data_IF_789224057335
#
_entry.id   IF_789224057335
#
_cell.length_a   1.000
_cell.length_b   1.000
_cell.length_c   1.000
_cell.angle_alpha   90.00
_cell.angle_beta   90.00
_cell.angle_gamma   90.00
#
_symmetry.space_group_name_H-M   'P 1'
#
loop_
_entity.id
_entity.type
_entity.pdbx_description
1 polymer ?
#
# COMPACT_ATOMS: atom_id res chain seq x y z
N UNK A 1 8.09 11.40 23.55
CA UNK A 1 8.05 10.79 22.23
C UNK A 1 7.13 9.64 22.01
N UNK A 2 6.01 9.68 21.42
CA UNK A 2 5.33 8.34 21.35
C UNK A 2 6.69 6.97 20.69
N UNK A 3 5.14 6.17 21.20
CA UNK A 3 6.19 4.62 20.75
C UNK A 3 6.28 4.51 19.17
N UNK A 4 7.11 4.66 18.85
CA UNK A 4 7.57 4.16 17.12
C UNK A 4 6.39 3.02 16.60
N UNK A 5 6.49 2.12 17.17
CA UNK A 5 5.89 0.92 17.14
C UNK A 5 3.75 1.04 17.05
N UNK A 6 3.63 1.70 18.46
CA UNK A 6 2.37 2.16 18.36
C UNK A 6 1.85 3.07 17.11
N UNK A 7 2.59 3.77 16.54
CA UNK A 7 2.16 4.79 15.58
C UNK A 7 2.44 3.77 14.24
N UNK A 8 3.56 3.34 14.16
CA UNK A 8 3.15 2.30 13.04
C UNK A 8 1.95 1.34 12.61
N UNK A 9 1.79 0.73 13.94
CA UNK A 9 0.43 -0.16 13.90
C UNK A 9 -0.93 0.68 13.78
N UNK A 10 -0.96 1.81 14.40
CA UNK A 10 -2.41 3.05 13.92
C UNK A 10 -2.28 3.26 12.49
N UNK A 11 -1.03 3.24 11.75
CA UNK A 11 -0.39 3.61 10.32
C UNK A 11 -1.32 2.93 9.56
N UNK A 12 -0.84 1.40 10.01
CA UNK A 12 -0.91 0.20 9.11
C UNK A 12 -2.52 -0.44 9.15
N UNK A 13 -3.79 0.36 10.22
CA UNK A 13 -4.49 0.33 10.38
C UNK A 13 -5.36 0.91 9.54
N UNK A 14 -4.67 2.18 9.63
CA UNK A 14 -5.32 3.28 8.28
C UNK A 14 -5.15 3.20 7.25
N UNK A 15 -3.89 2.50 6.89
CA UNK A 15 -3.47 1.68 5.39
C UNK A 15 -4.39 0.45 5.00
N UNK A 16 -4.58 -0.31 5.46
CA UNK A 16 -5.31 -1.61 5.37
C UNK A 16 -7.30 -0.75 5.38
N UNK A 17 -7.58 0.19 6.39
CA UNK A 17 -8.68 0.79 5.63
C UNK A 17 -8.90 1.27 4.58
N UNK A 18 -8.03 2.31 4.58
CA UNK A 18 -8.06 3.15 3.46
C UNK A 18 -7.32 2.26 2.22
N UNK A 19 -7.24 1.16 2.10
CA UNK A 19 -6.81 0.18 0.75
C UNK A 19 -7.91 0.11 0.45
N UNK A 20 -8.82 -0.56 1.53
CA UNK A 20 -10.33 -1.09 0.86
C UNK A 20 -11.21 0.12 0.03
N UNK A 21 -10.97 1.09 0.40
CA UNK A 21 -12.05 2.00 0.11
C UNK A 21 -10.98 2.33 -1.25
N UNK A 22 -9.50 2.45 -1.80
CA UNK A 22 -8.79 2.88 -2.88
C UNK A 22 -9.65 1.58 -3.79
N UNK A 23 -9.13 0.08 -3.26
CA UNK A 23 -10.11 -1.06 -4.01
C UNK A 23 -11.57 -0.86 -4.45
N UNK A 24 -12.29 -0.84 -4.37
CA UNK A 24 -13.31 -0.72 -4.39
C UNK A 24 -13.71 0.46 -5.62
N UNK A 25 -13.13 2.01 -5.40
CA UNK A 25 -13.58 2.90 -6.24
C UNK A 25 -12.67 3.04 -7.42
N UNK A 26 -11.49 2.18 -7.30
CA UNK A 26 -10.94 1.95 -8.55
C UNK A 26 -11.73 0.82 -9.31
N UNK A 27 -12.02 -0.58 -8.89
CA UNK A 27 -12.97 -1.06 -9.41
C UNK A 27 -14.60 -0.27 -9.82
N UNK A 28 -15.11 0.19 -9.33
CA UNK A 28 -16.16 1.56 -9.62
C UNK A 28 -15.50 2.09 -10.96
N UNK A 29 -14.24 2.59 -11.22
CA UNK A 29 -13.92 3.46 -12.01
C UNK A 29 -13.65 2.36 -13.73
N UNK A 30 -12.85 1.56 -13.28
CA UNK A 30 -12.99 0.74 -14.21
C UNK A 30 -14.12 0.30 -15.03
N UNK A 31 -15.21 0.24 -13.96
CA UNK A 31 -16.22 -0.33 -15.14
C UNK A 31 -16.75 0.70 -15.33
N UNK A 32 -16.80 2.39 -14.42
CA UNK A 32 -17.43 3.14 -15.70
C UNK A 32 -16.56 3.16 -16.59
N UNK A 33 -15.48 2.90 -16.54
CA UNK A 33 -14.57 3.02 -18.12
C UNK A 33 -15.20 1.77 -18.92
N UNK A 34 -15.55 0.76 -18.65
CA UNK A 34 -16.05 -0.38 -19.47
C UNK A 34 -16.64 -0.04 -20.26
N UNK A 35 -17.92 0.46 -19.73
CA UNK A 35 -18.89 1.29 -19.95
C UNK A 35 -19.22 2.85 -21.10
N UNK A 36 -18.53 3.50 -20.70
CA UNK A 36 -18.89 4.55 -20.90
C UNK A 36 -17.27 4.93 -22.25
N UNK A 37 -16.34 4.29 -22.08
CA UNK A 37 -15.40 4.71 -22.91
C UNK A 37 -15.13 3.67 -24.25
N UNK A 38 -14.79 3.79 -24.90
CA UNK A 38 -14.25 2.56 -26.19
C UNK A 38 -12.87 2.32 -25.54
N UNK A 39 -12.58 1.16 -24.89
CA UNK A 39 -11.49 1.00 -24.78
C UNK A 39 -11.23 -0.07 -25.46
N UNK A 40 -9.94 -0.19 -26.00
CA UNK A 40 -9.26 -1.84 -26.58
C UNK A 40 -9.54 -2.82 -25.47
N UNK A 41 -10.17 -3.95 -25.63
CA UNK A 41 -10.28 -4.92 -24.62
C UNK A 41 -9.36 -5.40 -24.21
N UNK A 42 -7.98 -5.01 -24.75
CA UNK A 42 -6.07 -5.40 -23.96
C UNK A 42 -6.09 -4.74 -23.18
N UNK A 43 -6.63 -3.25 -23.56
CA UNK A 43 -5.74 -2.35 -22.31
C UNK A 43 -6.80 -2.79 -21.17
N UNK A 44 -8.27 -2.43 -20.64
CA UNK A 44 -8.57 -2.87 -20.15
C UNK A 44 -8.44 -3.93 -19.20
N UNK A 45 -8.62 -5.09 -20.06
CA UNK A 45 -7.86 -6.50 -19.43
C UNK A 45 -6.61 -6.47 -18.47
N UNK A 46 -5.69 -5.22 -19.28
CA UNK A 46 -4.35 -5.18 -18.21
C UNK A 46 -4.21 -4.39 -17.42
N UNK A 47 -5.15 -3.41 -17.08
CA UNK A 47 -5.34 -2.81 -15.66
C UNK A 47 -6.46 -3.47 -15.09
N UNK A 48 -7.23 -4.31 -15.05
CA UNK A 48 -7.67 -5.54 -14.51
C UNK A 48 -6.88 -5.95 -13.54
N UNK A 49 -6.29 -6.31 -14.59
CA UNK A 49 -4.90 -7.72 -13.90
C UNK A 49 -4.03 -7.02 -12.81
N UNK A 50 -3.67 -5.89 -13.16
CA UNK A 50 -2.61 -5.07 -12.03
C UNK A 50 -3.50 -4.61 -10.93
N UNK A 51 -4.60 -4.21 -10.89
CA UNK A 51 -5.38 -3.81 -9.80
C UNK A 51 -5.57 -5.13 -8.94
N UNK A 52 -6.25 -5.93 -9.29
CA UNK A 52 -6.10 -7.40 -8.64
C UNK A 52 -4.56 -8.02 -7.99
N UNK A 53 -4.01 -7.91 -9.43
CA UNK A 53 -2.48 -8.15 -8.63
C UNK A 53 -1.85 -6.94 -7.42
N UNK A 54 -2.33 -6.52 -7.49
CA UNK A 54 -2.01 -4.63 -6.29
C UNK A 54 -2.79 -5.62 -5.15
N UNK A 55 -4.19 -5.50 -4.92
CA UNK A 55 -4.72 -6.09 -4.30
C UNK A 55 -4.14 -7.30 -3.39
N UNK A 56 -3.95 -8.22 -4.41
CA UNK A 56 -3.16 -9.80 -3.23
C UNK A 56 -1.60 -8.90 -2.95
N UNK A 57 -1.15 -8.23 -3.44
CA UNK A 57 0.27 -8.29 -2.61
C UNK A 57 0.05 -7.42 -1.67
N UNK A 58 -0.66 -5.93 -1.57
CA UNK A 58 -1.09 -5.11 -0.45
C UNK A 58 -1.93 -6.02 0.85
N UNK A 59 -2.68 -6.87 0.60
CA UNK A 59 -3.41 -7.44 1.69
C UNK A 59 -2.06 -8.38 2.35
N UNK A 60 -1.56 -8.97 1.62
CA UNK A 60 -0.15 -9.82 2.08
C UNK A 60 0.22 -9.56 2.86
N UNK A 61 0.79 -8.06 2.19
CA UNK A 61 1.59 -6.83 3.31
C UNK A 61 1.13 -6.39 4.53
N UNK A 62 -0.39 -5.76 4.55
CA UNK A 62 -0.93 -5.74 5.24
C UNK A 62 -0.79 -6.62 6.20
N UNK A 63 -0.97 -8.07 6.05
CA UNK A 63 -0.96 -9.33 7.22
C UNK A 63 0.04 -10.10 7.31
N UNK A 64 1.05 -9.55 6.84
CA UNK A 64 3.00 -9.80 7.71
C UNK A 64 2.94 -8.55 8.28
N UNK A 65 2.86 -7.06 8.29
CA UNK A 65 2.64 -5.88 9.11
C UNK A 65 1.90 -6.12 9.99
N UNK A 66 1.03 -6.88 10.56
CA UNK A 66 0.27 -6.92 11.53
C UNK A 66 1.17 -8.07 12.49
N UNK A 67 1.04 -9.21 11.85
CA UNK A 67 1.95 -9.98 12.41
C UNK A 67 2.85 -9.30 13.03
N UNK A 68 3.99 -9.00 12.47
CA UNK A 68 5.54 -8.52 12.81
C UNK A 68 5.18 -7.51 13.53
N UNK A 69 3.97 -6.73 13.89
CA UNK A 69 3.88 -5.96 14.94
C UNK A 69 3.62 -6.75 16.32
N UNK A 70 3.08 -7.44 16.35
CA UNK A 70 2.71 -8.75 17.60
C UNK A 70 3.06 -9.87 18.16
N UNK A 71 4.45 -9.91 17.23
CA UNK A 71 5.19 -11.45 17.52
C UNK A 71 6.49 -10.87 17.72
N UNK A 72 6.84 -9.40 17.82
CA UNK A 72 8.24 -8.73 18.68
C UNK A 72 9.17 -9.38 17.46
N UNK A 73 8.88 -10.11 16.21
CA UNK A 73 10.02 -10.23 15.39
C UNK A 73 10.26 -9.27 14.38
N UNK A 74 11.06 -8.50 14.04
CA UNK A 74 11.32 -7.60 13.40
C UNK A 74 11.64 -7.89 12.21
N UNK A 75 11.91 -9.34 11.81
CA UNK A 75 11.91 -10.21 10.47
C UNK A 75 10.59 -9.82 9.78
N UNK A 76 9.70 -9.33 10.29
CA UNK A 76 8.74 -9.52 9.25
C UNK A 76 7.96 -8.24 8.89
N UNK A 77 8.56 -7.10 9.95
CA UNK A 77 8.53 -5.55 9.57
C UNK A 77 9.35 -5.80 8.41
N UNK A 78 10.31 -6.21 8.57
CA UNK A 78 11.81 -5.84 6.88
C UNK A 78 10.90 -6.19 6.12
N UNK A 79 10.10 -7.49 5.93
CA UNK A 79 9.46 -7.73 4.75
C UNK A 79 8.22 -7.18 4.36
N UNK A 80 7.38 -6.77 5.42
CA UNK A 80 6.71 -5.66 4.96
C UNK A 80 7.58 -4.60 4.06
N UNK A 81 8.68 -3.89 4.08
CA UNK A 81 8.74 -2.82 4.21
C UNK A 81 9.46 -3.52 2.52
N UNK A 82 9.45 -4.69 2.43
CA UNK A 82 10.33 -5.31 0.75
C UNK A 82 9.41 -5.07 -0.16
N UNK A 83 8.15 -6.03 0.63
CA UNK A 83 6.89 -5.14 -0.23
C UNK A 83 6.15 -4.30 -0.43
N UNK A 84 6.26 -3.27 0.14
CA UNK A 84 5.84 -1.73 -0.33
C UNK A 84 6.24 -1.21 -1.31
N UNK A 85 7.52 -1.83 -2.14
CA UNK A 85 8.29 -1.26 -3.40
C UNK A 85 7.22 -1.51 -4.55
N UNK A 86 6.94 -3.14 -4.26
CA UNK A 86 6.04 -4.02 -5.47
C UNK A 86 4.91 -2.52 -5.77
N UNK A 87 4.11 -2.67 -4.33
CA UNK A 87 2.96 -1.80 -3.89
C UNK A 87 3.24 -0.76 -4.99
N UNK A 88 4.19 0.08 -4.23
CA UNK A 88 4.62 0.97 -4.70
C UNK A 88 4.42 2.04 -6.08
N UNK A 89 5.09 0.50 -6.71
CA UNK A 89 5.16 0.22 -8.15
C UNK A 89 4.27 0.16 -8.75
N UNK A 90 3.24 -0.16 -8.35
CA UNK A 90 1.40 -0.89 -8.77
C UNK A 90 0.72 0.19 -8.73
N UNK A 91 0.94 1.51 -7.41
CA UNK A 91 0.23 2.25 -7.81
C UNK A 91 0.62 2.96 -8.31
N UNK A 92 1.61 3.47 -8.24
CA UNK A 92 2.59 4.62 -9.29
C UNK A 92 2.29 3.91 -10.94
N UNK A 93 2.37 3.01 -11.09
CA UNK A 93 1.44 2.58 -12.51
C UNK A 93 0.53 2.57 -12.55
N UNK A 94 -0.33 2.73 -11.84
CA UNK A 94 -1.62 3.18 -12.22
C UNK A 94 -1.65 4.69 -12.24
N UNK A 95 -1.30 5.31 -11.42
CA UNK A 95 -1.04 7.28 -11.92
C UNK A 95 -0.06 7.49 -12.68
N UNK A 96 0.51 6.92 -13.51
CA UNK A 96 1.06 7.71 -14.40
C UNK A 96 1.00 6.62 -15.98
N UNK A 97 0.71 5.48 -16.11
CA UNK A 97 0.68 5.12 -17.12
C UNK A 97 -0.68 4.56 -17.58
N UNK A 98 -1.67 5.30 -16.90
CA UNK A 98 -3.36 5.18 -17.09
C UNK A 98 -3.51 5.94 -18.46
N UNK A 99 -4.77 5.85 -19.33
CA UNK A 99 -4.37 5.99 -21.04
C UNK A 99 -5.29 7.17 -20.34
N UNK A 100 -6.64 7.02 -20.09
CA UNK A 100 -7.67 7.95 -19.10
C UNK A 100 -7.32 7.80 -17.73
N UNK A 101 -6.95 9.43 -17.03
CA UNK A 101 -6.76 9.71 -16.01
C UNK A 101 -8.02 10.51 -15.28
N UNK A 102 -8.73 9.50 -14.66
CA UNK A 102 -10.24 10.55 -13.61
C UNK A 102 -9.11 11.21 -12.56
N UNK A 103 -9.62 12.75 -12.38
CA UNK A 103 -9.70 13.12 -11.03
C UNK A 103 -9.44 12.83 -10.07
N UNK A 104 -11.02 11.73 -9.83
CA UNK A 104 -11.01 10.79 -7.78
C UNK A 104 -9.43 10.01 -8.50
N UNK A 105 -9.17 8.82 -9.27
CA UNK A 105 -7.75 7.76 -9.44
C UNK A 105 -6.97 8.69 -8.83
N UNK A 106 -6.39 10.16 -9.78
CA UNK A 106 -5.49 10.91 -9.03
C UNK A 106 -5.21 10.62 -8.05
N UNK A 107 -6.18 11.76 -6.90
CA UNK A 107 -6.65 11.78 -5.59
C UNK A 107 -6.20 10.68 -4.95
N UNK A 108 -6.78 9.34 -5.13
CA UNK A 108 -6.69 8.22 -4.81
C UNK A 108 -5.34 7.18 -4.69
N UNK A 109 -4.91 7.20 -5.80
CA UNK A 109 -3.38 7.07 -6.12
C UNK A 109 -2.59 7.73 -4.79
N UNK A 110 -2.37 9.15 -5.17
CA UNK A 110 -1.66 10.25 -4.76
C UNK A 110 -1.96 9.75 -2.90
N UNK A 111 -2.77 9.71 -2.51
CA UNK A 111 -3.07 9.49 -0.82
C UNK A 111 -2.54 8.06 -0.67
N UNK A 112 -2.85 7.19 -1.04
CA UNK A 112 -2.40 5.81 -1.38
C UNK A 112 -0.93 5.81 -0.88
N UNK A 113 0.30 6.40 -2.05
CA UNK A 113 1.51 6.58 -1.98
C UNK A 113 1.56 7.91 -0.69
N UNK A 114 1.22 8.53 -0.33
CA UNK A 114 1.52 9.25 0.82
C UNK A 114 1.55 8.65 2.36
N UNK A 115 0.04 7.91 2.45
CA UNK A 115 0.28 6.88 3.53
C UNK A 115 1.20 5.58 3.95
N UNK A 116 1.36 5.22 2.36
CA UNK A 116 2.14 3.72 2.29
C UNK A 116 3.97 4.73 2.37
N UNK A 117 4.25 5.93 2.05
CA UNK A 117 5.38 6.38 1.99
C UNK A 117 5.59 6.66 3.90
N UNK A 118 4.52 7.39 4.48
CA UNK A 118 4.55 7.41 5.96
C UNK A 118 4.62 6.31 7.02
N UNK A 119 3.96 4.89 6.50
CA UNK A 119 3.96 3.49 6.93
C UNK A 119 5.56 3.30 7.06
N UNK A 120 6.27 3.06 5.89
CA UNK A 120 7.74 3.11 5.36
C UNK A 120 8.61 3.90 6.38
N UNK A 121 7.99 4.98 6.43
CA UNK A 121 9.08 6.24 7.57
C UNK A 121 9.07 5.48 8.44
N UNK A 122 7.78 5.27 9.45
CA UNK A 122 7.77 4.82 10.97
C UNK A 122 8.14 3.27 11.11
N UNK A 123 8.09 2.38 9.89
CA UNK A 123 8.63 0.86 9.85
C UNK A 123 10.38 1.16 9.72
N UNK A 124 10.74 1.76 9.35
CA UNK A 124 12.55 2.03 9.11
C UNK A 124 12.84 2.76 10.64
N UNK A 125 12.33 3.89 11.47
CA UNK A 125 12.46 4.14 12.37
C UNK A 125 11.97 3.10 13.64
N UNK A 126 11.08 2.09 13.25
CA UNK A 126 11.01 0.96 14.23
C UNK A 126 12.48 0.04 14.52
N UNK A 127 12.56 -0.49 13.02
CA UNK A 127 13.78 -1.46 12.99
C UNK A 127 14.89 -1.13 13.15
N UNK A 128 15.47 0.78 13.10
CA UNK A 128 16.47 0.94 13.66
C UNK A 128 16.97 0.99 15.81
N UNK A 129 15.47 1.46 15.83
CA UNK A 129 14.98 1.08 17.29
C UNK A 129 15.13 -0.22 17.95
N UNK A 130 15.00 -1.57 17.40
CA UNK A 130 15.10 -2.68 17.39
C UNK A 130 16.84 -3.18 17.48
N UNK A 131 17.20 -2.47 16.28
CA UNK A 131 18.83 -2.71 15.98
C UNK A 131 19.52 -1.96 17.22
N UNK A 132 19.35 -1.25 17.59
CA UNK A 132 20.25 -0.44 19.11
C UNK A 132 20.49 -1.42 20.11
N UNK A 133 21.72 -1.85 20.57
CA UNK A 133 22.15 -3.07 21.13
C UNK A 133 21.93 -2.40 22.78
N UNK A 134 21.47 -3.51 23.35
CA UNK A 134 21.31 -3.03 24.85
C UNK A 134 22.00 -2.06 25.78
N UNK A 135 21.67 -1.18 26.08
CA UNK A 135 22.27 -0.29 27.28
C UNK A 135 22.36 -1.20 28.34
N UNK A 136 23.40 -1.59 28.85
CA UNK A 136 23.91 -1.99 30.06
C UNK A 136 24.61 -1.29 30.64
N UNK A 137 24.13 0.06 31.38
CA UNK A 137 24.18 1.05 32.97
C UNK A 137 24.44 -0.09 33.70
#
# INVERSE_FOLDING_TARGET
MGNPSLTYEILLYLNSFYFGMFATCELGMLTLKAVNLKYPDHILLREACILVALCLVETIRIILGRRGSLSDHGWQVILSVFLTIPCGMGVGYLLFYQLHRLRLEYILCALMLTLQASELFFAILFVFTLCRPPSYD
#
